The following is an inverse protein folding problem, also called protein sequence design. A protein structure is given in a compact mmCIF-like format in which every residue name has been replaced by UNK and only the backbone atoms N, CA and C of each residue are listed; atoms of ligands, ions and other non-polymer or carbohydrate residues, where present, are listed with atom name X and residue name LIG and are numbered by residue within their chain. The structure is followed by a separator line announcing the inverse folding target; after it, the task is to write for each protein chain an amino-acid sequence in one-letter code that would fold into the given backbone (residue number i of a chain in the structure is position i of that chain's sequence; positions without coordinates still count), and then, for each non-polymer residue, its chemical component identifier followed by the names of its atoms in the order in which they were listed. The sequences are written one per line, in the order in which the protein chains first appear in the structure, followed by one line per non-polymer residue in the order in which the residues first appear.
data_IF_807913913600
#
_entry.id   IF_807913913600
#
_cell.length_a   1.000
_cell.length_b   1.000
_cell.length_c   1.000
_cell.angle_alpha   90.00
_cell.angle_beta   90.00
_cell.angle_gamma   90.00
#
_symmetry.space_group_name_H-M   'P 1'
#
loop_
_entity.id
_entity.type
_entity.pdbx_description
1 polymer ?
#
# COMPACT_ATOMS: atom_id res chain seq x y z
N UNK A 1 8.37 32.29 -32.44
CA UNK A 1 6.97 32.35 -32.73
C UNK A 1 6.15 31.36 -33.17
N UNK A 2 5.91 30.59 -32.69
CA UNK A 2 4.73 29.08 -33.43
C UNK A 2 3.38 29.37 -32.59
N UNK A 3 2.55 29.33 -33.55
CA UNK A 3 0.97 29.44 -32.96
C UNK A 3 0.69 28.32 -31.49
N UNK A 4 -0.27 28.71 -30.54
CA UNK A 4 -0.78 28.28 -29.73
C UNK A 4 -2.22 26.94 -30.87
N UNK A 5 -2.08 26.23 -30.30
CA UNK A 5 -3.43 25.12 -30.18
C UNK A 5 -4.40 25.34 -29.50
N UNK A 6 -5.34 26.02 -29.63
CA UNK A 6 -6.76 26.19 -28.61
C UNK A 6 -7.49 24.98 -28.54
N UNK A 7 -7.17 23.78 -27.89
CA UNK A 7 -7.57 22.99 -27.05
C UNK A 7 -9.22 22.66 -27.30
N UNK A 8 -9.95 22.49 -28.54
CA UNK A 8 -11.31 22.04 -28.87
C UNK A 8 -11.57 21.07 -28.27
N UNK A 9 -12.47 20.81 -27.32
CA UNK A 9 -13.30 19.37 -26.92
C UNK A 9 -13.81 18.22 -27.64
N UNK A 10 -12.79 17.47 -27.05
CA UNK A 10 -12.74 15.96 -27.67
C UNK A 10 -14.31 15.35 -27.04
N UNK A 11 -15.30 14.78 -27.64
CA UNK A 11 -16.47 13.93 -27.32
C UNK A 11 -15.92 12.59 -26.91
N UNK A 12 -14.24 12.33 -27.29
CA UNK A 12 -14.23 10.91 -26.88
C UNK A 12 -13.49 10.77 -25.16
N UNK A 13 -13.10 11.81 -24.48
CA UNK A 13 -12.73 12.19 -23.65
C UNK A 13 -13.91 11.80 -22.76
N UNK A 14 -14.96 12.38 -23.02
CA UNK A 14 -16.12 12.79 -22.60
C UNK A 14 -17.38 11.35 -22.16
N UNK A 15 -17.05 10.47 -23.15
CA UNK A 15 -17.43 9.06 -22.94
C UNK A 15 -16.58 7.91 -22.17
N UNK A 16 -15.07 8.33 -22.17
CA UNK A 16 -14.28 7.21 -21.01
C UNK A 16 -14.56 8.24 -19.76
N UNK A 17 -14.62 9.02 -19.81
CA UNK A 17 -15.07 9.99 -18.15
C UNK A 17 -16.66 8.98 -18.01
N UNK A 18 -17.83 9.00 -18.80
CA UNK A 18 -18.71 8.51 -18.07
C UNK A 18 -18.91 7.52 -17.78
N UNK A 19 -17.73 6.08 -18.97
CA UNK A 19 -18.04 5.04 -18.66
C UNK A 19 -16.97 4.84 -17.41
N UNK A 20 -16.17 5.37 -17.02
CA UNK A 20 -15.31 5.24 -15.26
C UNK A 20 -16.03 5.34 -14.38
N UNK A 21 -16.67 6.73 -14.44
CA UNK A 21 -17.22 7.32 -13.43
C UNK A 21 -18.49 6.25 -13.15
N UNK A 22 -19.58 5.59 -14.18
CA UNK A 22 -20.55 4.84 -13.85
C UNK A 22 -20.17 3.71 -13.47
N UNK A 23 -18.66 3.26 -13.82
CA UNK A 23 -17.94 2.01 -13.15
C UNK A 23 -17.16 1.77 -12.22
N UNK A 24 -17.19 2.99 -11.43
CA UNK A 24 -16.72 3.25 -10.17
C UNK A 24 -17.81 3.26 -8.66
N UNK A 25 -19.16 3.87 -9.68
CA UNK A 25 -20.35 3.69 -9.12
C UNK A 25 -21.06 2.32 -8.62
N UNK A 26 -21.21 1.95 -9.77
CA UNK A 26 -21.71 0.33 -10.34
C UNK A 26 -20.81 -0.82 -9.43
N UNK A 27 -19.60 -0.40 -9.76
CA UNK A 27 -18.60 -1.52 -9.12
C UNK A 27 -18.51 -1.57 -7.17
N UNK A 28 -18.65 -0.36 -6.96
CA UNK A 28 -18.66 -0.15 -5.49
C UNK A 28 -20.44 -0.42 -4.84
N UNK A 29 -21.37 -0.59 -5.59
CA UNK A 29 -22.59 -0.85 -5.31
C UNK A 29 -23.04 -2.50 -5.10
N UNK A 30 -22.20 -3.40 -5.88
CA UNK A 30 -22.20 -4.69 -5.86
C UNK A 30 -22.53 -5.31 -4.35
N UNK A 31 -22.54 -3.97 -3.54
CA UNK A 31 -23.07 -4.67 -2.02
C UNK A 31 -24.31 -3.66 -1.35
N UNK A 32 -24.91 -3.31 -2.34
CA UNK A 32 -26.03 -2.85 -1.73
C UNK A 32 -27.18 -2.80 -2.40
N UNK A 33 -27.72 -4.24 -3.04
CA UNK A 33 -28.80 -4.90 -3.45
C UNK A 33 -30.03 -4.87 -2.78
N UNK A 34 -30.08 -4.93 -1.29
CA UNK A 34 -30.58 -5.28 -0.64
C UNK A 34 -31.31 -4.47 0.50
N UNK A 35 -31.75 -3.64 -0.39
CA UNK A 35 -32.17 -2.20 0.86
C UNK A 35 -33.52 -2.06 0.28
N UNK A 36 -33.80 -2.39 -0.79
CA UNK A 36 -34.74 -1.69 -1.37
C UNK A 36 -35.83 -3.02 -1.29
N UNK A 37 -36.54 -3.90 -0.82
CA UNK A 37 -37.48 -4.57 -0.28
C UNK A 37 -38.17 -4.31 0.74
N UNK A 38 -39.00 -3.00 1.08
CA UNK A 38 -39.84 -3.02 1.89
C UNK A 38 -41.16 -3.44 1.65
N UNK A 39 -41.55 -4.98 1.40
CA UNK A 39 -42.91 -5.06 0.57
C UNK A 39 -44.11 -4.52 1.64
N UNK A 40 -44.73 -3.59 1.66
CA UNK A 40 -46.06 -2.85 2.29
C UNK A 40 -47.01 -3.24 1.09
N UNK A 41 -47.74 -4.37 1.56
CA UNK A 41 -49.01 -4.38 0.93
C UNK A 41 -50.11 -4.15 1.52
N UNK A 42 -50.83 -2.53 1.01
CA UNK A 42 -51.21 -2.19 0.94
C UNK A 42 -52.39 -0.98 0.03
N UNK A 43 -52.71 -1.20 -0.81
CA UNK A 43 -53.46 -0.66 -1.60
C UNK A 43 -54.13 0.70 -1.35
N UNK A 44 -53.52 1.87 -2.33
CA UNK A 44 -53.91 3.21 -1.30
C UNK A 44 -53.20 4.19 -2.73
N UNK A 45 -54.17 4.08 -3.98
CA UNK A 45 -53.51 5.65 -4.40
C UNK A 45 -53.01 6.79 -4.15
N UNK A 46 -51.96 6.67 -4.30
CA UNK A 46 -50.87 8.01 -4.27
C UNK A 46 -50.18 7.64 -5.52
N UNK A 47 -50.37 9.37 -5.82
CA UNK A 47 -49.80 10.30 -6.77
C UNK A 47 -48.13 9.55 -6.51
N UNK A 48 -47.32 8.97 -7.78
CA UNK A 48 -45.99 8.62 -7.82
C UNK A 48 -45.09 9.99 -8.03
N UNK A 49 -44.95 10.84 -6.94
CA UNK A 49 -44.03 11.63 -7.01
C UNK A 49 -42.59 11.35 -7.58
N UNK A 50 -42.80 11.58 -8.56
CA UNK A 50 -41.42 11.01 -8.95
C UNK A 50 -39.92 11.28 -8.48
N UNK A 51 -39.08 10.24 -7.81
CA UNK A 51 -37.90 10.38 -7.26
C UNK A 51 -37.12 11.06 -8.31
N UNK A 52 -37.02 12.45 -7.27
CA UNK A 52 -35.68 13.22 -7.66
C UNK A 52 -34.16 12.23 -7.75
N UNK A 53 -33.76 12.12 -8.41
CA UNK A 53 -33.00 11.34 -8.95
C UNK A 53 -31.30 11.65 -7.86
N UNK A 54 -30.95 10.64 -7.20
CA UNK A 54 -30.06 10.59 -6.53
C UNK A 54 -28.78 10.46 -7.52
N UNK A 55 -29.30 10.56 -8.27
CA UNK A 55 -28.38 10.06 -9.92
C UNK A 55 -28.08 11.66 -10.90
N UNK A 56 -28.91 11.98 -10.63
CA UNK A 56 -28.55 13.57 -11.65
C UNK A 56 -27.49 14.49 -10.89
N UNK A 57 -27.61 14.53 -9.56
CA UNK A 57 -27.22 15.83 -9.22
C UNK A 57 -25.63 15.33 -8.84
N UNK A 58 -25.37 14.26 -7.85
CA UNK A 58 -24.17 14.04 -7.12
C UNK A 58 -23.52 13.63 -8.52
N UNK A 59 -23.75 12.81 -9.64
CA UNK A 59 -22.57 13.02 -10.94
C UNK A 59 -21.99 14.14 -11.43
N UNK A 60 -23.30 15.31 -11.35
CA UNK A 60 -23.11 16.91 -11.78
C UNK A 60 -22.34 16.99 -11.04
N UNK A 61 -22.51 17.17 -9.71
CA UNK A 61 -21.20 17.51 -8.84
C UNK A 61 -20.31 17.70 -8.81
N UNK A 62 -19.80 16.00 -8.87
CA UNK A 62 -18.52 15.35 -9.30
C UNK A 62 -17.67 16.01 -10.43
N UNK A 63 -18.58 16.35 -11.32
CA UNK A 63 -17.98 16.72 -12.84
C UNK A 63 -17.80 18.24 -12.48
N UNK A 64 -18.25 18.92 -11.83
CA UNK A 64 -18.40 20.40 -11.43
C UNK A 64 -17.06 20.61 -10.43
N UNK A 65 -16.15 19.14 -10.38
CA UNK A 65 -15.25 19.74 -9.47
C UNK A 65 -15.34 19.72 -7.95
N UNK A 66 -16.44 18.57 -7.25
CA UNK A 66 -17.62 18.95 -5.90
C UNK A 66 -16.47 17.89 -5.26
N UNK A 67 -16.39 17.55 -4.05
CA UNK A 67 -16.11 16.19 -3.26
C UNK A 67 -17.74 15.84 -2.90
N UNK A 68 -18.32 14.74 -3.21
CA UNK A 68 -19.49 14.67 -2.37
C UNK A 68 -19.58 13.15 -1.42
N UNK A 69 -20.89 13.74 -0.70
CA UNK A 69 -20.74 12.52 0.67
C UNK A 69 -22.21 11.54 0.19
N UNK A 70 -21.87 10.41 0.41
CA UNK A 70 -23.67 9.89 0.28
C UNK A 70 -23.47 8.79 1.33
N UNK A 71 -24.32 8.89 2.17
CA UNK A 71 -24.88 8.18 3.62
C UNK A 71 -26.24 8.36 3.77
N UNK A 72 -27.19 7.08 4.52
CA UNK A 72 -28.50 7.15 5.20
C UNK A 72 -28.12 8.34 5.63
N UNK A 73 -29.46 9.12 5.37
CA UNK A 73 -29.90 10.68 6.05
C UNK A 73 -29.39 12.06 5.38
N UNK A 74 -28.08 11.89 4.47
CA UNK A 74 -27.79 12.96 3.67
C UNK A 74 -28.25 13.44 2.48
N UNK A 75 -28.93 11.38 1.66
CA UNK A 75 -28.98 12.23 0.53
C UNK A 75 -28.39 12.41 -0.80
N UNK A 76 -26.98 12.81 -0.54
CA UNK A 76 -26.30 13.19 -1.17
C UNK A 76 -25.72 15.04 -1.07
N UNK A 77 -24.65 15.21 -0.23
CA UNK A 77 -24.45 16.37 0.15
C UNK A 77 -22.44 16.52 -0.70
N UNK A 78 -22.50 18.17 -1.38
CA UNK A 78 -21.66 18.20 -2.25
C UNK A 78 -20.74 19.37 -1.70
N UNK A 79 -19.36 19.15 -1.30
CA UNK A 79 -18.62 19.86 -0.93
C UNK A 79 -17.50 20.66 -1.82
N UNK A 80 -17.37 21.64 -1.71
CA UNK A 80 -16.66 22.91 -2.57
C UNK A 80 -15.36 22.50 -2.30
N UNK A 81 -14.43 22.65 -2.77
CA UNK A 81 -13.01 21.82 -2.62
C UNK A 81 -12.23 23.46 -2.00
N UNK A 82 -12.77 24.42 -2.51
CA UNK A 82 -12.76 26.20 -2.29
C UNK A 82 -13.14 26.78 -1.07
N UNK A 83 -13.83 25.66 -0.89
CA UNK A 83 -14.88 27.00 0.88
C UNK A 83 -13.83 26.36 2.17
N UNK A 84 -13.39 25.81 2.25
CA UNK A 84 -12.69 25.05 2.96
C UNK A 84 -10.90 24.54 3.14
N UNK A 85 -10.29 24.66 4.05
CA UNK A 85 -8.94 23.76 3.92
C UNK A 85 -8.74 22.91 3.92
N UNK A 86 -9.62 21.77 4.08
CA UNK A 86 -10.00 20.47 4.34
C UNK A 86 -11.11 19.46 4.03
N UNK A 87 -11.84 19.88 2.43
CA UNK A 87 -12.75 19.50 2.36
C UNK A 87 -13.09 18.01 1.68
N UNK A 88 -12.02 17.57 1.92
CA UNK A 88 -12.11 15.57 1.94
C UNK A 88 -12.32 14.96 3.21
N UNK A 89 -12.15 16.21 4.72
CA UNK A 89 -12.16 15.67 5.99
C UNK A 89 -13.75 16.25 6.22
N UNK A 90 -13.96 17.22 5.80
CA UNK A 90 -15.42 17.80 5.78
C UNK A 90 -16.50 16.94 5.19
N UNK A 91 -16.37 16.43 4.48
CA UNK A 91 -17.03 15.43 3.47
C UNK A 91 -17.05 13.76 4.52
N UNK A 92 -15.72 13.54 4.73
CA UNK A 92 -16.00 12.18 5.73
C UNK A 92 -16.30 12.76 6.91
N UNK A 93 -16.54 13.57 7.34
CA UNK A 93 -16.74 14.31 8.87
C UNK A 93 -18.58 14.25 9.14
N UNK A 94 -18.83 14.46 8.15
CA UNK A 94 -20.58 14.45 7.39
C UNK A 94 -21.05 13.23 7.28
N UNK A 95 -20.43 12.24 7.02
CA UNK A 95 -21.08 10.94 6.87
C UNK A 95 -21.27 10.36 8.14
N UNK A 96 -19.89 10.54 9.12
CA UNK A 96 -19.49 10.00 10.21
C UNK A 96 -20.81 10.72 11.02
N UNK A 97 -21.01 11.61 10.94
CA UNK A 97 -22.22 12.25 11.87
C UNK A 97 -23.64 11.71 11.86
N UNK A 98 -23.77 10.71 10.78
CA UNK A 98 -25.01 9.74 10.31
C UNK A 98 -24.60 8.37 10.61
N UNK A 99 -23.33 8.01 11.10
CA UNK A 99 -23.48 6.25 11.34
C UNK A 99 -22.30 5.72 10.62
N UNK A 100 -21.77 6.64 8.94
CA UNK A 100 -20.60 6.28 8.08
C UNK A 100 -21.45 6.57 7.07
N UNK A 101 -20.94 6.21 5.92
CA UNK A 101 -21.06 6.27 4.31
C UNK A 101 -19.86 6.44 3.59
N UNK A 102 -19.99 7.03 2.50
CA UNK A 102 -19.11 6.92 1.19
C UNK A 102 -18.82 8.62 1.00
N UNK A 103 -18.12 8.53 0.80
CA UNK A 103 -17.24 9.73 -0.37
C UNK A 103 -16.50 9.60 -1.40
N UNK A 104 -17.10 10.38 -2.70
CA UNK A 104 -16.40 10.55 -3.98
C UNK A 104 -15.61 11.70 -3.75
N UNK A 105 -14.46 10.95 -4.74
CA UNK A 105 -13.31 12.83 -5.31
C UNK A 105 -13.87 12.62 -6.22
N UNK A 106 -13.80 13.78 -7.12
CA UNK A 106 -14.45 14.93 -8.63
C UNK A 106 -13.28 14.44 -9.20
N UNK A 107 -13.23 13.94 -10.17
CA UNK A 107 -12.17 13.62 -11.38
C UNK A 107 -10.78 14.90 -11.68
N UNK A 108 -10.71 15.36 -10.68
CA UNK A 108 -9.54 16.39 -10.42
C UNK A 108 -8.65 16.51 -8.88
N UNK A 109 -7.59 17.17 -9.30
CA UNK A 109 -7.12 17.94 -7.60
C UNK A 109 -7.90 18.46 -6.88
N UNK A 110 -8.47 17.85 -5.73
CA UNK A 110 -8.81 18.46 -4.42
C UNK A 110 -7.35 18.63 -3.58
N UNK A 111 -7.36 19.90 -2.85
CA UNK A 111 -6.08 19.72 -2.19
C UNK A 111 -6.69 19.95 -0.47
N UNK A 112 -5.44 19.41 0.15
CA UNK A 112 -6.28 18.96 1.72
C UNK A 112 -4.71 19.40 2.76
N UNK A 113 -5.17 20.38 3.10
CA UNK A 113 -4.04 20.83 4.05
C UNK A 113 -3.87 20.56 5.27
N UNK A 114 -4.18 19.56 5.45
CA UNK A 114 -4.16 18.25 6.94
C UNK A 114 -4.34 17.23 6.31
N UNK A 115 -3.45 16.04 7.04
CA UNK A 115 -4.20 14.81 6.65
C UNK A 115 -5.49 14.10 6.75
N UNK A 116 -5.55 13.47 5.85
CA UNK A 116 -7.21 12.64 6.00
C UNK A 116 -7.40 11.81 7.18
N UNK A 117 -8.34 11.46 7.82
CA UNK A 117 -8.42 10.90 9.14
C UNK A 117 -9.71 9.93 9.12
N UNK A 118 -9.47 9.08 8.74
CA UNK A 118 -11.25 7.80 7.94
C UNK A 118 -11.51 7.63 9.38
N UNK A 119 -12.54 7.58 9.31
CA UNK A 119 -13.85 7.15 10.16
C UNK A 119 -14.21 5.71 10.60
N UNK A 120 -15.06 5.33 11.40
CA UNK A 120 -15.37 3.72 11.66
C UNK A 120 -16.33 3.67 10.08
N UNK A 121 -16.54 2.63 9.51
CA UNK A 121 -17.20 2.72 8.08
C UNK A 121 -17.86 3.70 7.36
N UNK A 122 -16.42 3.82 6.82
CA UNK A 122 -16.30 5.08 5.99
C UNK A 122 -15.67 4.66 4.60
N UNK A 123 -15.63 5.10 3.45
CA UNK A 123 -15.16 4.86 2.49
C UNK A 123 -14.91 5.69 1.53
N UNK A 124 -13.74 5.65 0.92
CA UNK A 124 -13.24 7.07 -0.09
C UNK A 124 -12.96 6.62 -1.31
N UNK A 125 -13.66 7.19 -1.91
CA UNK A 125 -13.32 6.50 -4.20
C UNK A 125 -12.98 7.45 -4.84
N UNK A 126 -12.37 7.44 -5.66
CA UNK A 126 -11.71 8.46 -6.85
C UNK A 126 -12.41 7.68 -8.49
N UNK A 127 -11.81 8.01 -9.05
CA UNK A 127 -11.65 7.84 -10.79
C UNK A 127 -10.56 7.34 -11.54
N UNK A 128 -9.45 7.01 -10.24
CA UNK A 128 -8.46 6.73 -10.98
C UNK A 128 -6.95 7.38 -10.57
N UNK A 129 -5.38 7.35 -10.74
CA UNK A 129 -4.49 7.86 -10.72
C UNK A 129 -4.35 8.64 -11.68
N UNK A 130 -3.92 10.04 -11.60
CA UNK A 130 -3.97 11.05 -11.80
C UNK A 130 -5.53 11.63 -12.40
N UNK A 131 -6.50 11.27 -12.11
CA UNK A 131 -7.67 11.77 -12.53
C UNK A 131 -8.39 12.15 -11.30
N UNK A 132 -8.96 11.85 -10.06
CA UNK A 132 -8.62 12.24 -8.68
C UNK A 132 -7.70 11.92 -8.31
N UNK A 133 -7.49 13.41 -7.27
CA UNK A 133 -6.18 13.29 -6.56
C UNK A 133 -6.18 14.54 -5.50
N UNK A 134 -6.21 13.49 -4.11
CA UNK A 134 -6.30 14.59 -2.80
C UNK A 134 -4.44 14.98 -2.96
N UNK A 135 -4.10 16.17 -2.44
CA UNK A 135 -2.98 16.81 -2.86
C UNK A 135 -2.60 17.21 -1.34
N UNK A 136 -1.72 16.78 -0.19
CA UNK A 136 -1.38 17.56 0.45
C UNK A 136 -0.05 18.35 0.22
N UNK A 137 -0.70 19.68 0.35
CA UNK A 137 0.84 21.08 0.14
C UNK A 137 1.98 21.26 1.55
N UNK A 138 1.10 20.95 2.71
CA UNK A 138 1.92 20.88 3.70
C UNK A 138 2.98 20.87 4.09
N UNK A 139 3.90 21.05 4.30
CA UNK A 139 5.05 20.55 4.77
C UNK A 139 4.90 19.64 5.96
N UNK A 140 5.65 17.96 5.74
CA UNK A 140 5.45 17.45 7.25
C UNK A 140 4.16 16.79 8.06
N UNK A 141 3.17 16.81 6.77
CA UNK A 141 1.91 16.75 6.91
C UNK A 141 1.93 15.14 6.59
N UNK A 142 1.10 14.52 6.78
CA UNK A 142 1.04 12.88 6.84
C UNK A 142 -0.39 12.89 5.58
N UNK A 143 -0.30 11.82 4.84
CA UNK A 143 -1.67 11.94 3.68
C UNK A 143 -2.80 10.88 4.16
N UNK A 144 -2.77 9.95 4.74
CA UNK A 144 -3.63 9.45 5.37
C UNK A 144 -3.14 8.96 6.43
N UNK A 145 -3.88 9.01 7.95
CA UNK A 145 -3.89 8.80 9.08
C UNK A 145 -4.97 8.49 9.83
N UNK A 146 -4.14 6.93 10.74
CA UNK A 146 -4.91 6.78 11.25
C UNK A 146 -4.58 6.51 13.19
N UNK A 147 -5.03 7.49 13.36
CA UNK A 147 -4.93 7.77 14.87
C UNK A 147 -5.84 8.43 15.83
N UNK A 148 -7.34 7.69 15.80
CA UNK A 148 -8.57 8.24 16.39
C UNK A 148 -8.67 7.61 17.75
N UNK A 149 -9.10 8.11 18.75
CA UNK A 149 -9.21 7.06 19.87
C UNK A 149 -10.09 5.82 20.00
N UNK A 150 -11.10 6.10 18.77
CA UNK A 150 -11.65 5.22 18.81
C UNK A 150 -11.03 3.76 17.16
N UNK A 151 -11.77 2.32 17.92
CA UNK A 151 -11.28 1.80 16.65
C UNK A 151 -11.67 2.31 15.05
N UNK A 152 -10.58 2.31 14.60
CA UNK A 152 -11.01 2.91 13.03
C UNK A 152 -11.39 1.44 12.46
N UNK A 153 -12.31 1.47 11.77
CA UNK A 153 -12.73 -0.14 11.37
C UNK A 153 -13.99 0.02 9.80
N UNK A 154 -13.47 -1.01 9.26
CA UNK A 154 -14.45 -1.14 7.78
C UNK A 154 -14.32 0.20 6.88
N UNK A 155 -13.17 0.49 6.82
CA UNK A 155 -12.64 1.79 5.91
C UNK A 155 -12.20 1.23 4.79
N UNK A 156 -12.58 1.74 3.70
CA UNK A 156 -12.10 1.78 2.34
C UNK A 156 -11.72 2.87 1.70
N UNK A 157 -10.72 2.41 0.89
CA UNK A 157 -9.88 3.28 -0.16
C UNK A 157 -9.36 3.34 -1.23
N UNK A 158 -9.93 3.88 -2.44
CA UNK A 158 -9.82 3.28 -3.50
C UNK A 158 -10.43 4.09 -4.64
N UNK A 159 -9.27 4.09 -5.86
CA UNK A 159 -9.16 4.31 -7.23
C UNK A 159 -8.59 5.95 -6.89
N UNK A 160 -7.29 6.38 -6.08
CA UNK A 160 -7.27 8.01 -5.98
C UNK A 160 -5.93 7.35 -6.06
N UNK A 161 -5.56 8.67 -6.28
CA UNK A 161 -3.94 9.38 -6.21
C UNK A 161 -3.70 10.16 -4.90
N UNK A 162 -2.96 9.96 -4.05
CA UNK A 162 -2.33 10.64 -2.44
C UNK A 162 -1.31 11.18 -2.70
N UNK A 163 -1.31 12.14 -3.32
CA UNK A 163 0.00 13.26 -3.50
C UNK A 163 0.62 13.74 -2.18
N UNK A 164 1.84 13.76 -2.09
CA UNK A 164 2.29 14.45 -1.22
C UNK A 164 3.22 16.14 -1.55
N UNK A 165 3.56 16.78 -0.42
CA UNK A 165 4.39 17.70 -0.92
C UNK A 165 5.29 18.07 -2.34
N UNK A 166 6.33 17.20 -2.05
CA UNK A 166 7.13 16.73 -2.99
C UNK A 166 8.60 16.14 -2.50
N UNK A 167 9.23 15.12 -2.70
CA UNK A 167 10.42 14.78 -2.32
C UNK A 167 11.02 15.75 -1.68
N UNK A 168 11.11 16.88 -2.58
CA UNK A 168 12.70 17.84 -1.43
C UNK A 168 11.83 18.38 -0.90
N UNK A 169 10.96 18.29 -0.29
CA UNK A 169 10.40 18.50 1.08
C UNK A 169 10.24 17.85 2.05
N UNK A 170 10.55 18.12 3.26
CA UNK A 170 9.71 17.19 4.39
C UNK A 170 8.36 17.32 4.46
N UNK A 171 8.09 15.74 4.24
CA UNK A 171 6.78 15.01 4.59
C UNK A 171 6.48 14.24 5.18
N UNK A 172 5.31 14.70 5.59
CA UNK A 172 4.79 13.05 6.49
C UNK A 172 4.94 11.81 6.14
N UNK A 173 4.16 10.69 6.26
CA UNK A 173 3.98 9.45 5.47
C UNK A 173 2.87 9.57 4.79
N UNK A 174 2.85 8.61 3.66
CA UNK A 174 1.17 8.93 3.00
C UNK A 174 0.26 7.85 3.78
N UNK A 175 0.26 6.63 4.73
CA UNK A 175 -0.62 6.01 4.84
C UNK A 175 0.03 5.74 6.19
N UNK A 176 -0.18 6.46 7.05
CA UNK A 176 0.11 6.27 8.77
C UNK A 176 -0.74 5.70 9.63
N UNK A 177 -0.22 4.89 10.32
CA UNK A 177 -1.03 4.08 11.15
C UNK A 177 0.22 4.32 12.84
N UNK A 178 -0.55 5.34 13.57
CA UNK A 178 -0.21 5.76 15.09
C UNK A 178 -0.68 5.17 15.98
N UNK A 179 0.01 5.23 17.22
CA UNK A 179 -0.27 4.63 18.38
C UNK A 179 -1.55 5.77 19.23
N UNK A 180 -2.86 5.73 18.97
CA UNK A 180 -3.83 6.55 19.30
C UNK A 180 -4.32 6.31 21.22
N UNK A 181 -3.82 5.07 21.11
CA UNK A 181 -4.34 4.14 22.66
C UNK A 181 -3.01 3.15 23.26
N UNK A 182 -3.01 3.06 24.26
CA UNK A 182 -2.42 1.46 24.50
C UNK A 182 -3.12 0.58 24.80
N UNK A 183 -4.43 1.10 24.39
CA UNK A 183 -5.59 -0.34 24.15
C UNK A 183 -5.69 -1.12 22.90
N UNK A 184 -5.12 -2.03 22.68
CA UNK A 184 -5.07 -2.98 21.30
C UNK A 184 -6.24 -3.14 21.18
N UNK A 185 -7.44 -3.09 21.66
CA UNK A 185 -8.75 -3.03 21.15
C UNK A 185 -9.35 -1.86 20.95
N UNK A 186 -8.66 -0.91 19.85
CA UNK A 186 -8.62 0.50 19.32
C UNK A 186 -7.81 0.64 18.11
N UNK A 187 -7.05 -0.47 18.01
CA UNK A 187 -6.31 -1.21 17.08
C UNK A 187 -7.07 -1.07 15.52
N UNK A 188 -6.52 -0.57 14.74
CA UNK A 188 -7.40 -0.46 13.27
C UNK A 188 -7.69 -1.66 12.49
N UNK A 189 -9.10 -1.93 12.13
CA UNK A 189 -9.12 -3.40 11.62
C UNK A 189 -9.97 -3.39 10.39
N UNK A 190 -9.96 -4.30 9.40
CA UNK A 190 -10.48 -4.63 8.46
C UNK A 190 -10.62 -3.77 7.32
N UNK A 191 -9.37 -2.56 7.61
CA UNK A 191 -9.10 -1.84 6.50
C UNK A 191 -8.56 -2.11 4.88
N UNK A 192 -9.48 -2.08 3.76
CA UNK A 192 -9.60 -1.95 2.53
C UNK A 192 -9.02 -0.93 1.66
N UNK A 193 -7.56 -1.09 1.21
CA UNK A 193 -7.12 -0.39 -0.14
C UNK A 193 -7.53 -0.79 -1.21
N UNK A 194 -8.03 -0.69 -1.74
CA UNK A 194 -7.88 -1.20 -3.55
C UNK A 194 -7.29 -0.72 -4.56
N UNK A 195 -7.33 0.51 -5.27
CA UNK A 195 -6.23 0.70 -6.08
C UNK A 195 -5.81 2.31 -5.81
N UNK A 196 -4.66 2.47 -4.90
CA UNK A 196 -4.28 3.65 -4.60
C UNK A 196 -2.60 3.94 -5.12
N UNK A 197 -2.26 4.90 -5.46
CA UNK A 197 -1.62 5.77 -6.05
C UNK A 197 -0.63 6.61 -5.25
N UNK A 198 0.11 6.65 -4.44
CA UNK A 198 0.88 7.26 -3.51
C UNK A 198 2.16 7.76 -4.40
N UNK A 199 2.18 9.24 -4.44
CA UNK A 199 3.10 10.01 -5.11
C UNK A 199 3.96 11.23 -4.57
N UNK A 200 5.23 11.56 -4.42
CA UNK A 200 6.14 12.65 -4.21
C UNK A 200 6.04 12.91 -2.70
N UNK A 201 5.98 11.23 -2.46
CA UNK A 201 6.22 11.40 -0.37
C UNK A 201 7.83 11.38 -0.42
N UNK A 202 8.67 12.46 0.39
CA UNK A 202 9.90 12.08 0.83
C UNK A 202 10.16 11.13 2.26
N UNK A 203 9.38 10.13 2.78
CA UNK A 203 9.00 9.49 3.73
C UNK A 203 8.68 8.27 3.27
N UNK A 204 8.15 7.11 4.77
CA UNK A 204 7.28 6.14 3.88
C UNK A 204 6.16 6.41 3.88
N UNK A 205 5.89 5.77 2.21
CA UNK A 205 4.81 5.18 1.66
C UNK A 205 3.92 4.83 3.06
N UNK A 206 3.49 3.84 3.71
CA UNK A 206 3.15 3.25 4.69
C UNK A 206 4.26 2.96 5.84
N UNK A 207 3.52 3.34 7.03
CA UNK A 207 4.07 3.42 8.39
C UNK A 207 3.21 2.75 9.17
N UNK A 208 3.76 1.65 10.15
CA UNK A 208 2.73 0.80 11.35
C UNK A 208 3.56 1.67 12.47
N UNK A 209 3.55 2.16 13.05
CA UNK A 209 4.26 2.40 14.59
C UNK A 209 4.51 1.10 15.36
N UNK A 210 5.00 1.21 16.34
CA UNK A 210 5.27 0.35 17.07
C UNK A 210 4.28 0.81 18.31
N UNK A 211 3.65 -0.43 19.14
CA UNK A 211 2.11 0.02 19.94
C UNK A 211 1.18 -0.48 19.41
N UNK A 212 0.90 0.14 17.79
CA UNK A 212 -0.23 -0.01 17.24
C UNK A 212 -0.42 -1.47 16.38
N UNK A 213 -1.27 -2.02 16.34
CA UNK A 213 -1.33 -3.97 15.78
C UNK A 213 -2.83 -3.52 14.10
N UNK A 214 -2.43 -2.94 13.34
CA UNK A 214 -3.45 -2.70 12.52
C UNK A 214 -4.03 -4.90 11.90
N UNK A 215 -5.36 -5.11 11.93
CA UNK A 215 -5.12 -6.58 11.72
C UNK A 215 -6.61 -6.85 10.79
N UNK A 216 -6.12 -7.93 10.05
CA UNK A 216 -7.59 -7.94 9.27
C UNK A 216 -7.10 -6.97 7.73
N UNK A 217 -6.29 -6.08 7.71
CA UNK A 217 -6.40 -5.11 6.66
C UNK A 217 -5.92 -6.08 5.05
N UNK A 218 -6.33 -5.10 4.14
CA UNK A 218 -6.15 -5.53 2.87
C UNK A 218 -5.62 -4.46 1.85
N UNK A 219 -4.43 -4.88 1.20
CA UNK A 219 -4.17 -3.64 0.21
C UNK A 219 -3.91 -4.40 -0.79
N UNK A 220 -4.97 -4.48 -1.62
CA UNK A 220 -5.38 -5.16 -3.29
C UNK A 220 -3.99 -4.99 -4.38
N UNK A 221 -3.81 -3.21 -4.53
CA UNK A 221 -2.92 -2.90 -5.44
C UNK A 221 -2.67 -1.61 -4.60
N UNK A 222 -1.29 -1.35 -4.25
CA UNK A 222 -0.36 -0.29 -3.79
C UNK A 222 0.33 0.54 -4.58
N UNK A 223 0.49 1.84 -5.24
CA UNK A 223 1.71 1.93 -6.06
C UNK A 223 2.85 3.60 -5.53
N UNK A 224 3.44 3.00 -5.63
CA UNK A 224 4.53 4.45 -5.10
C UNK A 224 5.18 4.62 -6.49
N UNK A 225 5.19 6.25 -6.85
CA UNK A 225 6.33 6.55 -8.29
C UNK A 225 6.53 8.33 -7.00
N UNK A 226 8.09 8.12 -7.83
CA UNK A 226 8.66 9.44 -7.29
C UNK A 226 8.31 9.80 -5.51
N UNK A 227 8.79 8.73 -4.93
CA UNK A 227 9.15 8.69 -3.45
C UNK A 227 10.51 8.85 -3.11
N UNK A 228 10.65 9.04 -2.16
CA UNK A 228 12.34 8.95 -1.40
C UNK A 228 12.07 8.78 0.12
N UNK A 229 11.99 7.17 -0.16
CA UNK A 229 12.11 7.14 1.83
C UNK A 229 13.73 6.30 2.14
N UNK A 230 14.67 6.78 0.81
CA UNK A 230 16.11 6.46 1.78
C UNK A 230 16.53 6.74 2.88
N UNK A 231 15.87 7.79 3.29
CA UNK A 231 16.55 8.42 4.94
C UNK A 231 15.58 7.84 5.51
N UNK A 232 13.74 7.86 5.31
CA UNK A 232 13.33 7.23 6.40
C UNK A 232 13.15 5.70 7.09
N UNK A 233 14.10 5.44 6.09
CA UNK A 233 14.29 3.34 6.41
C UNK A 233 13.50 2.66 5.50
N UNK A 234 12.14 3.17 5.27
CA UNK A 234 11.92 1.56 4.29
C UNK A 234 10.98 2.48 3.62
N UNK A 235 10.38 2.32 2.19
CA UNK A 235 8.87 2.36 1.78
C UNK A 235 7.74 2.44 2.53
N UNK A 236 7.45 0.84 2.88
CA UNK A 236 6.64 -0.10 3.71
C UNK A 236 7.70 -0.22 4.92
N UNK A 237 7.10 0.30 6.15
CA UNK A 237 8.12 0.41 7.23
C UNK A 237 6.60 0.01 8.48
N UNK A 238 6.94 -1.56 8.69
CA UNK A 238 5.91 -2.21 9.56
C UNK A 238 7.16 -2.48 11.29
N UNK A 239 7.20 -1.38 11.95
CA UNK A 239 7.46 -1.59 13.79
C UNK A 239 6.62 -2.10 14.67
N UNK A 240 5.75 -2.31 13.84
CA UNK A 240 4.58 -2.97 15.24
C UNK A 240 5.16 -4.59 15.22
N UNK A 241 5.08 -5.05 16.46
CA UNK A 241 5.36 -6.31 17.08
C UNK A 241 4.21 -7.15 16.75
N UNK A 242 3.33 -6.94 16.94
CA UNK A 242 1.91 -7.58 16.62
C UNK A 242 1.32 -6.90 15.21
N UNK A 243 -0.53 -7.36 15.00
CA UNK A 243 -0.69 -7.06 13.74
C UNK A 243 -1.38 -8.32 12.98
N UNK A 244 -2.19 -9.14 13.05
CA UNK A 244 -2.24 -10.64 12.63
C UNK A 244 -2.92 -10.35 11.32
N UNK A 245 -3.30 -11.06 10.13
CA UNK A 245 -3.36 -11.72 9.60
C UNK A 245 -3.64 -10.28 8.31
N UNK A 246 -2.71 -9.31 7.75
CA UNK A 246 -2.96 -8.11 7.01
C UNK A 246 -2.05 -8.54 5.60
N UNK A 247 -3.17 -8.45 4.01
CA UNK A 247 -2.73 -9.50 2.76
C UNK A 247 -2.71 -7.61 2.35
N UNK A 248 -1.34 -7.89 0.83
CA UNK A 248 -1.20 -7.02 -0.10
C UNK A 248 -0.82 -8.10 -1.33
N UNK A 249 -1.82 -7.41 -1.93
CA UNK A 249 -2.03 -8.06 -3.28
C UNK A 249 -0.60 -7.76 -4.45
N UNK A 250 -0.89 -6.88 -5.02
CA UNK A 250 0.50 -5.95 -6.05
C UNK A 250 0.93 -5.21 -5.24
N UNK A 251 2.18 -4.64 -5.14
CA UNK A 251 2.97 -3.52 -4.97
C UNK A 251 3.55 -3.36 -6.00
N UNK A 252 3.79 -2.03 -6.52
CA UNK A 252 4.30 -1.74 -7.41
C UNK A 252 5.01 -0.22 -7.29
N UNK A 253 6.27 -0.08 -6.97
CA UNK A 253 7.07 1.12 -6.62
C UNK A 253 8.42 1.44 -7.77
N UNK A 254 8.46 2.78 -7.98
CA UNK A 254 9.69 3.33 -8.63
C UNK A 254 10.13 4.47 -8.05
N UNK A 255 10.74 4.11 -6.27
CA UNK A 255 11.40 5.14 -5.84
C UNK A 255 12.43 5.94 -6.69
N UNK A 256 13.05 7.22 -5.84
CA UNK A 256 14.38 8.09 -6.65
C UNK A 256 14.53 8.05 -5.09
N UNK A 257 15.75 9.08 -5.69
CA UNK A 257 16.89 8.83 -4.39
C UNK A 257 17.04 10.75 -4.57
N UNK A 258 16.22 11.51 -5.05
CA UNK A 258 16.49 12.67 -5.64
C UNK A 258 16.76 13.84 -3.50
N UNK A 259 16.59 12.89 -2.81
CA UNK A 259 16.57 13.92 -1.89
C UNK A 259 17.50 13.51 -1.09
N UNK A 260 17.35 11.87 -0.73
CA UNK A 260 18.38 11.37 0.05
C UNK A 260 19.26 11.13 -0.53
N UNK A 261 19.64 11.28 -1.40
CA UNK A 261 20.93 10.39 -2.42
C UNK A 261 21.32 8.83 -2.13
N UNK A 262 20.27 7.88 -1.48
CA UNK A 262 19.96 6.95 -0.97
C UNK A 262 19.23 5.85 -2.32
N UNK A 263 19.51 5.04 -2.05
CA UNK A 263 18.91 3.71 -2.61
C UNK A 263 17.37 3.72 -1.05
N UNK A 264 16.20 3.00 -1.92
CA UNK A 264 15.74 2.78 -0.89
C UNK A 264 14.83 1.54 -1.04
N UNK A 265 15.27 1.32 0.43
CA UNK A 265 14.32 -0.07 1.00
C UNK A 265 13.11 -0.34 1.01
N UNK A 266 12.58 -1.51 0.51
CA UNK A 266 10.91 -1.11 -0.70
C UNK A 266 10.22 -1.86 0.97
N UNK A 267 10.48 -3.13 1.84
CA UNK A 267 9.84 -3.42 2.94
C UNK A 267 10.61 -3.75 4.39
N UNK A 268 10.91 -2.93 5.39
CA UNK A 268 11.18 -3.02 6.65
C UNK A 268 9.94 -4.07 7.42
N UNK A 269 10.12 -4.74 8.26
CA UNK A 269 9.63 -5.91 9.07
C UNK A 269 9.89 -5.84 10.23
N UNK A 270 9.28 -5.22 11.44
CA UNK A 270 9.93 -5.41 13.01
C UNK A 270 9.23 -6.85 13.58
N UNK A 271 7.60 -6.88 12.69
CA UNK A 271 6.86 -7.78 13.48
C UNK A 271 5.62 -8.35 12.97
N UNK A 272 4.45 -8.16 13.27
CA UNK A 272 3.26 -8.83 12.82
C UNK A 272 3.52 -9.88 12.03
N UNK A 273 2.07 -9.90 11.03
CA UNK A 273 1.49 -11.14 10.00
C UNK A 273 1.70 -10.41 8.75
N UNK A 274 2.38 -10.52 7.67
CA UNK A 274 2.22 -10.27 6.64
C UNK A 274 2.11 -10.96 5.20
N UNK A 275 1.59 -11.02 4.11
CA UNK A 275 1.61 -11.65 3.18
C UNK A 275 1.28 -10.81 2.09
N UNK A 276 2.14 -10.92 0.57
CA UNK A 276 2.28 -10.30 0.00
C UNK A 276 2.30 -11.19 -1.22
N UNK A 277 1.25 -11.06 -2.55
CA UNK A 277 1.25 -11.89 -3.73
C UNK A 277 2.29 -11.29 -4.54
N UNK A 278 2.67 -10.08 -4.72
CA UNK A 278 3.73 -9.62 -6.12
C UNK A 278 4.12 -8.49 -5.50
N UNK A 279 5.42 -8.17 -5.64
CA UNK A 279 6.22 -7.12 -5.58
C UNK A 279 7.08 -6.61 -6.50
N UNK A 280 6.50 -5.74 -7.53
CA UNK A 280 7.60 -5.45 -8.66
C UNK A 280 8.01 -3.90 -8.41
N UNK A 281 9.52 -3.72 -8.43
CA UNK A 281 9.95 -2.36 -8.03
C UNK A 281 11.28 -2.11 -9.27
N UNK A 282 11.14 -0.72 -9.29
CA UNK A 282 11.96 -0.70 -10.16
C UNK A 282 12.71 1.14 -9.69
N UNK A 283 12.98 2.01 -10.49
CA UNK A 283 13.83 3.23 -10.07
C UNK A 283 14.83 3.41 -9.59
N UNK A 284 15.24 3.46 -8.13
CA UNK A 284 16.56 3.66 -7.12
C UNK A 284 16.46 2.69 -5.79
N UNK A 285 15.10 1.27 -6.40
CA UNK A 285 15.08 0.53 -5.55
C UNK A 285 16.49 -0.44 -5.25
N UNK A 286 16.74 -0.23 -3.50
CA UNK A 286 17.76 -1.36 -3.15
C UNK A 286 17.23 -2.80 -2.63
N UNK A 287 17.49 -2.65 -0.90
CA UNK A 287 16.99 -4.06 -0.30
C UNK A 287 15.09 -4.02 -0.39
N UNK A 288 14.51 -5.35 -1.49
CA UNK A 288 13.43 -5.53 -1.14
C UNK A 288 12.90 -6.01 0.03
N UNK A 289 13.45 -6.79 1.21
CA UNK A 289 12.48 -7.08 2.32
C UNK A 289 14.05 -6.97 3.30
N UNK A 290 13.42 -6.38 4.17
CA UNK A 290 14.30 -6.04 5.55
C UNK A 290 13.74 -6.78 6.44
N UNK A 291 13.91 -8.21 7.34
CA UNK A 291 12.71 -8.74 8.07
C UNK A 291 14.03 -8.76 9.55
N UNK A 292 13.40 -8.45 10.99
CA UNK A 292 14.14 -8.53 12.28
C UNK A 292 13.40 -9.66 12.92
N UNK A 293 11.50 -9.63 12.78
CA UNK A 293 10.82 -10.92 13.25
C UNK A 293 9.76 -10.90 12.50
N UNK A 294 8.08 -11.46 12.83
CA UNK A 294 7.29 -11.74 12.66
C UNK A 294 6.81 -12.58 11.77
N UNK A 295 5.90 -13.06 10.86
CA UNK A 295 5.11 -13.62 9.89
C UNK A 295 5.44 -13.08 8.33
N UNK A 296 6.10 -13.50 7.45
CA UNK A 296 5.97 -13.44 6.25
C UNK A 296 6.24 -14.09 4.84
N UNK A 297 4.74 -14.20 4.38
CA UNK A 297 4.64 -14.92 2.81
C UNK A 297 4.46 -13.56 1.95
N UNK A 298 6.17 -14.03 1.31
CA UNK A 298 6.56 -13.31 0.11
C UNK A 298 6.06 -13.91 -0.89
N UNK A 299 5.48 -13.93 -2.24
CA UNK A 299 4.98 -14.58 -3.39
C UNK A 299 6.21 -14.04 -4.07
N UNK A 300 5.98 -13.47 -5.19
CA UNK A 300 6.96 -13.02 -6.05
C UNK A 300 7.85 -11.37 -6.01
N UNK A 301 8.68 -11.53 -5.91
CA UNK A 301 9.87 -10.24 -5.52
C UNK A 301 10.26 -9.95 -6.61
N UNK A 302 9.81 -8.79 -7.59
CA UNK A 302 10.99 -8.80 -8.83
C UNK A 302 11.69 -7.15 -8.53
N UNK A 303 12.82 -7.30 -8.44
CA UNK A 303 13.94 -6.32 -8.84
C UNK A 303 14.21 -5.51 -10.02
N UNK A 304 14.39 -4.56 -10.89
CA UNK A 304 14.61 -4.29 -11.80
C UNK A 304 14.84 -2.44 -11.84
N UNK A 305 16.18 -2.21 -10.81
CA UNK A 305 16.32 -0.68 -10.81
C UNK A 305 16.93 -0.09 -11.91
N UNK A 306 16.34 0.54 -12.84
CA UNK A 306 17.03 1.97 -13.69
C UNK A 306 18.22 2.80 -13.15
N UNK A 307 18.54 3.29 -11.83
CA UNK A 307 19.82 3.75 -11.67
C UNK A 307 20.01 2.76 -9.80
N UNK A 308 21.49 2.61 -9.81
CA UNK A 308 21.85 2.09 -8.36
C UNK A 308 22.56 3.42 -7.51
N UNK A 309 22.27 4.44 -6.81
CA UNK A 309 23.05 4.92 -6.18
C UNK A 309 24.45 4.32 -5.45
N UNK A 310 23.71 3.24 -5.03
CA UNK A 310 24.47 2.45 -4.29
C UNK A 310 23.67 0.99 -4.06
N UNK A 311 25.12 -0.07 -4.23
CA UNK A 311 24.53 -1.14 -4.21
C UNK A 311 24.35 -2.23 -2.90
N UNK A 312 22.77 -2.72 -3.00
CA UNK A 312 22.20 -3.14 -1.63
C UNK A 312 23.12 -4.46 -0.95
N UNK A 313 23.34 -4.93 -0.38
CA UNK A 313 24.14 -5.97 0.33
C UNK A 313 24.10 -7.40 -0.21
N UNK A 314 22.08 -7.35 0.05
CA UNK A 314 21.17 -8.23 -0.74
C UNK A 314 20.38 -7.74 -0.91
N UNK A 315 19.36 -8.93 -1.37
CA UNK A 315 17.85 -8.13 -1.63
C UNK A 315 16.88 -8.33 -0.76
N UNK A 316 16.66 -9.44 -0.31
CA UNK A 316 16.13 -10.32 0.85
C UNK A 316 16.82 -10.11 1.81
N UNK A 317 16.84 -9.84 3.28
CA UNK A 317 17.60 -9.80 4.69
C UNK A 317 17.09 -10.46 5.63
N UNK A 318 17.02 -11.27 6.34
CA UNK A 318 16.14 -11.93 6.89
C UNK A 318 16.62 -12.65 8.34
N UNK A 319 16.86 -11.62 9.59
CA UNK A 319 16.95 -12.04 10.96
C UNK A 319 15.66 -12.79 12.00
N UNK A 320 15.96 -13.41 12.91
CA UNK A 320 14.85 -13.44 14.31
C UNK A 320 14.54 -14.73 13.64
N UNK A 321 13.51 -15.08 14.37
CA UNK A 321 12.97 -16.55 14.52
C UNK A 321 11.43 -16.45 13.75
N UNK A 322 11.26 -15.59 13.42
CA UNK A 322 9.80 -15.46 12.41
C UNK A 322 9.89 -16.14 11.74
N UNK A 323 8.67 -16.45 11.18
CA UNK A 323 8.46 -17.66 9.56
C UNK A 323 8.11 -17.13 8.65
N UNK A 324 9.50 -17.16 7.85
CA UNK A 324 9.45 -16.47 6.21
C UNK A 324 9.20 -17.70 5.49
N UNK A 325 8.36 -17.41 4.34
CA UNK A 325 8.42 -18.06 2.71
C UNK A 325 8.47 -16.98 1.99
N UNK A 326 9.34 -17.27 0.95
CA UNK A 326 9.97 -16.57 -0.15
C UNK A 326 9.88 -17.32 -1.38
N UNK A 327 8.59 -16.83 -1.65
CA UNK A 327 8.06 -17.83 -3.11
C UNK A 327 9.07 -17.64 -4.46
N UNK A 328 9.31 -16.19 -4.77
CA UNK A 328 9.94 -16.45 -6.03
C UNK A 328 11.07 -15.03 -5.76
N UNK A 329 12.21 -14.73 -6.57
CA UNK A 329 12.81 -13.36 -6.41
C UNK A 329 13.38 -13.33 -8.06
N UNK A 330 13.08 -12.45 -8.33
CA UNK A 330 13.21 -12.30 -9.89
C UNK A 330 14.28 -11.09 -9.74
N UNK A 331 15.59 -10.93 -10.07
CA UNK A 331 16.61 -10.08 -10.50
C UNK A 331 17.02 -10.11 -11.79
N UNK A 332 16.43 -8.46 -12.25
CA UNK A 332 15.88 -8.77 -14.01
C UNK A 332 17.03 -7.60 -13.81
N UNK A 333 17.57 -6.82 -13.37
CA UNK A 333 18.50 -5.66 -13.77
C UNK A 333 19.42 -5.98 -12.44
N UNK A 334 20.75 -4.33 -12.77
CA UNK A 334 20.85 -4.03 -11.69
C UNK A 334 22.18 -4.93 -10.99
N UNK A 335 23.05 -5.00 -9.87
CA UNK A 335 24.25 -5.54 -9.22
C UNK A 335 23.97 -6.03 -7.95
N UNK A 336 23.92 -7.14 -7.73
CA UNK A 336 23.80 -7.37 -5.92
C UNK A 336 25.07 -8.19 -5.74
N UNK A 337 25.82 -8.61 -4.25
CA UNK A 337 26.25 -9.40 -4.16
C UNK A 337 25.53 -10.99 -3.89
N UNK A 338 24.57 -10.80 -2.96
CA UNK A 338 23.53 -11.90 -2.33
C UNK A 338 22.34 -11.57 -2.74
N UNK A 339 21.46 -12.76 -3.09
CA UNK A 339 20.11 -12.61 -3.31
C UNK A 339 19.20 -12.62 -1.83
N UNK A 340 19.76 -13.44 -0.92
CA UNK A 340 19.60 -13.51 -0.01
C UNK A 340 20.70 -13.58 1.13
N UNK A 341 20.18 -12.69 2.89
CA UNK A 341 20.83 -12.86 3.50
C UNK A 341 20.59 -13.20 4.87
N UNK A 342 21.10 -14.37 5.60
CA UNK A 342 20.54 -15.09 6.75
C UNK A 342 21.46 -13.93 8.01
N UNK A 343 21.09 -13.33 8.53
CA UNK A 343 21.02 -12.17 9.81
C UNK A 343 20.86 -12.92 10.97
N UNK A 344 21.36 -12.60 12.20
CA UNK A 344 21.37 -13.18 13.46
C UNK A 344 20.08 -13.28 14.20
N UNK A 345 19.94 -14.57 15.08
CA UNK A 345 18.59 -14.92 15.59
C UNK A 345 18.80 -15.60 14.06
N UNK A 346 18.94 -15.77 13.15
CA UNK A 346 17.79 -16.54 12.20
C UNK A 346 17.14 -18.04 11.91
N UNK A 347 16.27 -18.12 11.98
CA UNK A 347 15.23 -19.13 12.14
C UNK A 347 13.81 -19.31 10.87
N UNK A 348 13.51 -20.27 11.13
CA UNK A 348 12.01 -20.76 10.26
C UNK A 348 11.80 -19.86 8.94
N UNK A 349 13.03 -19.92 8.24
CA UNK A 349 13.09 -19.25 6.86
C UNK A 349 12.84 -20.91 5.58
N UNK A 350 12.31 -20.37 4.85
CA UNK A 350 12.25 -21.32 3.63
C UNK A 350 12.14 -20.15 2.41
N UNK A 351 13.46 -20.71 1.84
CA UNK A 351 13.87 -19.77 0.51
C UNK A 351 13.81 -20.86 -0.74
N UNK A 352 13.89 -20.29 -2.17
CA UNK A 352 14.22 -21.10 -3.06
C UNK A 352 15.05 -19.97 -3.57
N UNK A 353 15.87 -20.77 -4.97
CA UNK A 353 16.72 -19.98 -5.66
C UNK A 353 15.99 -19.32 -6.38
N UNK A 354 16.77 -17.78 -6.75
CA UNK A 354 15.95 -17.01 -7.43
C UNK A 354 14.82 -17.51 -8.91
N UNK A 355 13.89 -17.46 -9.70
CA UNK A 355 13.49 -17.82 -11.18
C UNK A 355 13.75 -17.56 -11.74
N UNK A 356 14.66 -16.22 -12.42
CA UNK A 356 15.31 -15.77 -13.03
C UNK A 356 16.02 -14.87 -12.71
N UNK A 357 17.51 -14.35 -13.33
CA UNK A 357 18.49 -13.27 -13.22
C UNK A 357 19.05 -13.54 -14.41
N UNK A 358 18.49 -12.18 -14.71
CA UNK A 358 19.15 -10.99 -15.95
C UNK A 358 20.13 -10.44 -15.51
N UNK A 359 19.74 -9.61 -14.30
CA UNK A 359 20.84 -8.73 -13.50
C UNK A 359 22.31 -9.72 -13.37
N UNK A 360 22.48 -8.94 -12.15
CA UNK A 360 24.20 -9.36 -11.57
C UNK A 360 24.33 -9.92 -10.44
N UNK A 361 24.25 -11.22 -10.05
CA UNK A 361 24.53 -11.22 -8.70
C UNK A 361 25.81 -11.82 -8.18
N UNK A 362 26.78 -11.52 -7.72
CA UNK A 362 28.20 -11.54 -8.03
C UNK A 362 29.06 -12.31 -6.46
N UNK A 363 27.64 -12.40 -5.68
CA UNK A 363 28.32 -13.49 -4.96
C UNK A 363 27.66 -15.08 -5.03
N UNK A 364 27.31 -15.23 -4.17
CA UNK A 364 26.67 -16.57 -3.77
C UNK A 364 24.82 -16.09 -4.23
N UNK A 365 23.81 -17.10 -4.16
CA UNK A 365 22.76 -16.72 -3.58
C UNK A 365 22.16 -16.28 -2.57
N UNK A 366 22.91 -17.04 -1.37
CA UNK A 366 22.43 -16.83 -0.37
C UNK A 366 23.74 -16.28 0.92
N UNK A 367 23.82 -15.81 1.69
CA UNK A 367 24.77 -15.50 2.59
C UNK A 367 24.15 -15.74 3.90
N UNK A 368 25.25 -16.72 4.59
CA UNK A 368 25.00 -17.08 6.04
C UNK A 368 25.63 -16.19 6.64
N UNK A 369 25.41 -14.76 7.39
CA UNK A 369 25.82 -13.78 7.96
C UNK A 369 25.64 -13.91 9.69
N UNK A 370 25.02 -14.15 10.31
CA UNK A 370 24.79 -14.57 11.48
C UNK A 370 24.35 -15.88 12.10
N UNK A 371 24.51 -16.20 13.35
CA UNK A 371 24.15 -17.34 14.05
C UNK A 371 22.76 -17.49 14.12
N UNK A 372 22.19 -18.83 13.61
CA UNK A 372 21.00 -19.50 13.40
C UNK A 372 20.31 -19.61 15.22
N UNK A 373 18.54 -19.41 15.24
CA UNK A 373 18.53 -19.43 16.21
C UNK A 373 18.42 -21.14 16.84
N UNK A 374 18.58 -21.00 18.25
CA UNK A 374 18.35 -22.74 18.52
C UNK A 374 16.91 -23.04 18.85
N UNK A 375 17.21 -24.27 18.38
CA UNK A 375 15.65 -24.99 18.25
C UNK A 375 15.23 -24.96 17.40
N UNK A 376 15.41 -23.98 15.86
CA UNK A 376 14.79 -24.05 14.94
C UNK A 376 15.88 -23.88 13.76
N UNK A 377 15.34 -24.74 12.05
CA UNK A 377 15.61 -24.96 11.45
C UNK A 377 15.10 -23.79 10.14
N UNK A 378 16.03 -23.43 9.30
CA UNK A 378 15.91 -22.57 7.80
C UNK A 378 16.02 -23.36 6.73
N UNK A 379 15.84 -23.76 5.68
CA UNK A 379 15.54 -24.73 4.69
C UNK A 379 15.90 -23.80 3.26
N UNK A 380 16.74 -23.83 2.66
CA UNK A 380 16.92 -23.68 1.15
C UNK A 380 16.97 -24.54 0.07
N UNK A 381 16.03 -24.50 -0.84
CA UNK A 381 15.79 -25.35 -1.32
C UNK A 381 16.84 -25.37 -2.89
N UNK A 382 17.90 -24.69 -3.41
CA UNK A 382 18.96 -24.72 -4.30
C UNK A 382 20.09 -25.61 -3.80
N UNK A 383 21.17 -25.62 -4.32
CA UNK A 383 22.58 -26.19 -4.44
C UNK A 383 23.08 -25.85 -3.43
N UNK A 384 24.26 -26.91 -2.88
CA UNK A 384 25.24 -26.24 -1.64
C UNK A 384 26.14 -25.04 -2.19
N UNK A 385 26.12 -25.05 -3.50
CA UNK A 385 27.38 -23.95 -4.04
C UNK A 385 26.60 -22.59 -3.93
N UNK A 386 25.30 -22.69 -4.07
CA UNK A 386 24.62 -21.30 -3.45
C UNK A 386 25.04 -20.76 -2.25
N UNK A 387 25.25 -21.11 -1.56
CA UNK A 387 25.54 -21.02 0.11
C UNK A 387 26.79 -20.37 0.58
N UNK A 388 27.14 -19.26 0.75
CA UNK A 388 28.60 -18.93 1.66
C UNK A 388 28.07 -18.72 3.04
N UNK A 389 28.44 -18.96 3.51
CA UNK A 389 28.83 -18.91 5.01
C UNK A 389 29.85 -17.93 5.54
N UNK A 390 29.99 -16.86 6.25
CA UNK A 390 30.71 -15.74 6.41
C UNK A 390 31.75 -16.12 7.58
N UNK A 391 32.84 -16.14 7.29
CA UNK A 391 34.13 -16.49 8.20
C UNK A 391 33.48 -15.97 9.65
N UNK A 392 34.12 -17.03 10.80
CA UNK A 392 34.09 -16.82 12.28
C UNK A 392 32.11 -16.88 12.67
N UNK A 393 31.25 -17.37 11.76
CA UNK A 393 30.20 -17.74 12.04
C UNK A 393 29.54 -19.40 11.89
N UNK A 394 29.10 -19.45 13.82
CA UNK A 394 28.93 -21.04 13.78
C UNK A 394 27.62 -21.29 12.77
N UNK A 395 27.39 -21.68 11.90
CA UNK A 395 25.73 -22.34 11.21
C UNK A 395 25.37 -23.47 11.62
N UNK A 396 26.04 -24.61 12.65
CA UNK A 396 25.51 -25.53 13.50
C UNK A 396 24.29 -26.32 12.65
N UNK A 397 24.87 -25.84 11.33
CA UNK A 397 23.51 -26.61 10.39
C UNK A 397 22.47 -25.99 10.43
N UNK A 398 21.99 -25.29 11.12
CA UNK A 398 20.34 -24.31 10.98
C UNK A 398 20.05 -23.62 10.04
N UNK A 399 20.85 -23.62 8.81
CA UNK A 399 20.66 -23.31 7.54
C UNK A 399 20.43 -25.24 6.56
N UNK A 400 19.35 -25.89 6.69
CA UNK A 400 19.38 -27.05 5.43
C UNK A 400 19.52 -26.65 3.86
N UNK A 401 19.87 -26.90 2.80
CA UNK A 401 20.36 -27.07 1.92
C UNK A 401 19.85 -28.43 1.16
N UNK A 402 18.38 -28.22 0.55
CA UNK A 402 18.40 -29.50 -0.57
C UNK A 402 18.36 -29.83 -2.35
N UNK A 403 18.92 -28.73 -2.57
CA UNK A 403 18.92 -29.26 -4.36
C UNK A 403 19.78 -30.39 -4.57
N UNK A 404 20.91 -30.34 -3.28
CA UNK A 404 21.52 -31.96 -3.76
C UNK A 404 20.97 -33.22 -3.35
N UNK A 405 19.71 -33.28 -3.04
CA UNK A 405 19.07 -34.12 -1.89
C UNK A 405 18.22 -34.58 -3.45
N UNK A 406 18.41 -34.09 -3.94
CA UNK A 406 17.28 -34.64 -5.62
C UNK A 406 18.34 -35.02 -6.71
N UNK A 407 19.63 -35.99 -6.71
CA UNK A 407 20.15 -36.53 -7.30
C UNK A 407 19.37 -37.98 -7.74
N UNK A 408 18.12 -38.12 -8.71
CA UNK A 408 17.33 -38.95 -8.65
C UNK A 408 17.76 -40.36 -8.44
N UNK A 409 17.36 -41.66 -7.70
CA UNK A 409 17.32 -42.90 -7.92
C UNK A 409 17.62 -42.94 -9.50
N UNK A 410 18.90 -43.56 -10.07
CA UNK A 410 18.59 -43.71 -11.55
C UNK A 410 18.15 -45.37 -11.70
#
# INVERSE_FOLDING_TARGET
MCPERTDVDDPRRRSVLRASLAAAITGSTAGCASILDVDDANGGDRTVSEGASIEGGAFAALRDGRVVAVAAGIGGAAFDPTATATPVQDALDAVDAVGGGRVYLPPTTVTEAGPVRPHPNTGLYGCGMNVSVIHVRSSGTDGVRFDRDESVQRVALDGFELRGPGVRKDTGVAIHYVDATDDPANDPADVHVGRLYCRQWGNSVLRVEEGVGPFQCRYDFLRADDCDAGAAGALLDWRSEYGPANHFGTVVAYPNARASGAPTTVLRQAGGELAFEDVSVGGTAGTLVEQTDGRLRAGRLHWEPESQPATPEALVRLAGSGVTHVADVVVDTGTVPYVYELASGFGNKHLVPPGATRGTVTGNVVRVNGRGERGSRSWYYGVRDDVTVSLGVPNEGRLRVLGDAGVGLA
#
